data_IF_310436968432
#
_entry.id   IF_310436968432
#
_cell.length_a   1.000
_cell.length_b   1.000
_cell.length_c   1.000
_cell.angle_alpha   90.00
_cell.angle_beta   90.00
_cell.angle_gamma   90.00
#
_symmetry.space_group_name_H-M   'P 1'
#
loop_
_entity.id
_entity.type
_entity.pdbx_description
1 polymer ?
#
# COMPACT_ATOMS: atom_id res chain seq x y z
N UNK A 1 -23.25 -1.12 27.44
CA UNK A 1 -21.54 -1.30 27.70
C UNK A 1 -20.87 -1.99 26.56
N UNK A 2 -21.72 -2.45 25.28
CA UNK A 2 -20.38 -2.44 24.21
C UNK A 2 -19.91 -1.32 23.39
N UNK A 3 -21.24 -0.13 23.40
CA UNK A 3 -21.10 0.89 23.60
C UNK A 3 -20.27 1.07 25.62
N UNK A 4 -19.22 2.16 25.15
CA UNK A 4 -17.87 2.09 24.71
C UNK A 4 -16.85 1.10 24.87
N UNK A 5 -16.74 0.17 24.40
CA UNK A 5 -15.53 -0.35 23.73
C UNK A 5 -15.52 -0.23 22.53
N UNK A 6 -16.30 0.09 21.14
CA UNK A 6 -16.05 0.43 20.32
C UNK A 6 -15.76 1.49 19.95
N UNK A 7 -16.41 2.49 20.54
CA UNK A 7 -15.89 3.78 20.66
C UNK A 7 -14.02 4.36 20.62
N UNK A 8 -14.12 3.44 21.80
CA UNK A 8 -12.55 3.58 22.46
C UNK A 8 -11.87 3.48 21.35
N UNK A 9 -12.30 1.84 20.71
CA UNK A 9 -11.24 1.80 19.83
C UNK A 9 -11.50 2.17 18.44
N UNK A 10 -12.18 3.17 17.86
CA UNK A 10 -12.21 4.21 17.04
C UNK A 10 -11.82 5.59 17.65
N UNK A 11 -11.64 5.73 18.71
CA UNK A 11 -10.89 7.29 19.44
C UNK A 11 -8.88 6.52 18.94
N UNK A 12 -8.86 5.71 19.24
CA UNK A 12 -7.09 4.50 19.08
C UNK A 12 -7.11 4.43 17.82
N UNK A 13 -7.70 4.30 16.72
CA UNK A 13 -7.24 3.62 15.28
C UNK A 13 -6.87 5.02 14.52
N UNK A 14 -6.00 4.90 13.62
CA UNK A 14 -5.60 6.17 12.74
C UNK A 14 -6.14 6.17 12.06
N UNK A 15 -7.26 6.81 11.85
CA UNK A 15 -8.18 6.65 10.34
C UNK A 15 -7.07 7.87 9.04
N UNK A 16 -6.12 8.92 9.81
CA UNK A 16 -5.35 9.25 8.60
C UNK A 16 -4.38 8.00 8.26
N UNK A 17 -4.47 6.62 8.59
CA UNK A 17 -3.86 5.48 7.92
C UNK A 17 -4.60 4.26 6.62
N UNK A 18 -5.98 5.32 6.91
CA UNK A 18 -6.78 4.14 6.10
C UNK A 18 -6.22 4.53 4.42
N UNK A 19 -6.87 3.79 3.30
CA UNK A 19 -6.11 3.58 2.07
C UNK A 19 -7.22 5.03 1.13
N UNK A 20 -7.96 5.57 1.74
CA UNK A 20 -9.01 6.26 1.20
C UNK A 20 -9.10 7.46 1.84
N UNK A 21 -8.14 7.50 3.04
CA UNK A 21 -8.37 8.42 4.30
C UNK A 21 -8.18 9.96 3.18
N UNK A 22 -9.18 11.20 3.65
CA UNK A 22 -8.84 12.74 3.00
C UNK A 22 -7.55 13.07 3.65
N UNK A 23 -6.80 12.67 4.12
CA UNK A 23 -5.27 13.27 5.22
C UNK A 23 -4.34 12.46 4.06
N UNK A 24 -4.66 12.59 3.18
CA UNK A 24 -3.76 11.49 1.69
C UNK A 24 -4.01 11.50 0.75
N UNK A 25 -4.88 13.01 0.28
CA UNK A 25 -5.13 13.55 -1.15
C UNK A 25 -4.05 14.39 -1.49
N UNK A 26 -4.06 14.35 -2.79
CA UNK A 26 -4.48 13.33 -3.53
C UNK A 26 -4.04 11.87 -3.94
N UNK A 27 -4.98 10.93 -3.79
CA UNK A 27 -4.74 9.79 -3.72
C UNK A 27 -3.37 9.05 -5.29
N UNK A 28 -2.82 8.50 -4.57
CA UNK A 28 -1.68 8.05 -5.73
C UNK A 28 -2.13 6.99 -5.99
N UNK A 29 -2.92 6.97 -7.10
CA UNK A 29 -3.96 5.76 -7.82
C UNK A 29 -2.72 5.67 -9.02
N UNK A 30 -2.19 4.08 -9.52
CA UNK A 30 -2.29 3.79 -10.62
C UNK A 30 -3.15 4.02 -12.12
N UNK A 31 -2.94 4.81 -13.06
CA UNK A 31 -3.44 4.90 -14.04
C UNK A 31 -4.21 3.87 -14.87
N UNK A 32 -5.21 4.04 -15.68
CA UNK A 32 -5.67 3.10 -16.31
C UNK A 32 -4.29 2.57 -17.74
N UNK A 33 -4.72 1.49 -17.79
CA UNK A 33 -3.56 1.12 -18.71
C UNK A 33 -2.10 0.92 -18.36
N UNK A 34 -1.81 1.00 -17.28
CA UNK A 34 -0.48 1.74 -16.35
C UNK A 34 -0.14 0.09 -15.52
N UNK A 35 0.84 -0.25 -14.62
CA UNK A 35 1.07 -1.30 -14.52
C UNK A 35 0.56 -2.47 -14.42
N UNK A 36 0.04 -2.97 -15.29
CA UNK A 36 -1.09 -4.00 -15.74
C UNK A 36 -0.67 -5.18 -15.34
N UNK A 37 0.42 -6.11 -16.00
CA UNK A 37 0.95 -7.32 -15.27
C UNK A 37 1.46 -7.66 -13.86
N UNK A 38 1.86 -6.11 -13.20
CA UNK A 38 2.55 -5.91 -12.16
C UNK A 38 0.50 -6.25 -10.96
N UNK A 39 -0.01 -6.02 -11.43
CA UNK A 39 -1.05 -5.60 -10.68
C UNK A 39 -1.56 -7.26 -10.58
N UNK A 40 -1.85 -7.93 -12.59
CA UNK A 40 -2.25 -8.61 -12.61
C UNK A 40 -1.67 -9.95 -11.71
N UNK A 41 -0.59 -9.88 -11.65
CA UNK A 41 0.65 -10.78 -11.14
C UNK A 41 -0.15 -10.88 -8.86
N UNK A 42 -0.03 -9.24 -9.18
CA UNK A 42 -0.36 -9.26 -7.28
C UNK A 42 -2.04 -9.88 -6.68
N UNK A 43 -2.86 -9.86 -8.16
CA UNK A 43 -4.23 -10.19 -7.99
C UNK A 43 -4.09 -12.06 -7.96
N UNK A 44 -3.30 -12.38 -8.94
CA UNK A 44 -3.21 -13.90 -9.63
C UNK A 44 -2.51 -14.05 -7.62
N UNK A 45 -1.51 -13.65 -7.08
CA UNK A 45 -1.15 -13.78 -5.72
C UNK A 45 -2.19 -13.77 -4.52
N UNK A 46 -2.73 -12.80 -4.42
CA UNK A 46 -4.37 -12.61 -3.38
C UNK A 46 -5.50 -13.40 -3.51
N UNK A 47 -5.39 -13.99 -4.85
CA UNK A 47 -6.66 -15.39 -5.01
C UNK A 47 -6.06 -16.66 -4.56
N UNK A 48 -4.69 -17.14 -4.24
CA UNK A 48 -4.28 -18.46 -4.07
C UNK A 48 -4.74 -18.63 -2.37
N UNK A 49 -4.88 -19.64 -2.14
CA UNK A 49 -5.91 -20.49 -1.21
C UNK A 49 -5.00 -21.31 -0.21
N UNK A 50 -3.78 -21.63 -0.69
CA UNK A 50 -3.17 -22.97 0.31
C UNK A 50 -2.53 -22.52 1.27
N UNK A 51 -1.90 -21.39 1.65
CA UNK A 51 -1.60 -20.14 2.89
C UNK A 51 -1.27 -18.89 2.51
N UNK A 52 -1.44 -18.54 3.85
CA UNK A 52 -1.00 -16.61 4.04
C UNK A 52 0.07 -16.40 3.46
N UNK A 53 0.19 -15.25 2.95
CA UNK A 53 1.26 -14.96 2.53
C UNK A 53 1.60 -13.16 2.46
N UNK A 54 2.76 -13.04 2.97
CA UNK A 54 2.95 -11.66 2.54
C UNK A 54 3.87 -11.23 1.05
N UNK A 55 3.23 -10.51 0.22
CA UNK A 55 3.21 -10.25 -1.11
C UNK A 55 4.22 -8.77 -0.96
N UNK A 56 5.31 -8.78 -1.07
CA UNK A 56 6.62 -7.90 -0.67
C UNK A 56 7.06 -6.71 -1.65
N UNK A 57 6.18 -5.64 -1.85
CA UNK A 57 6.67 -5.02 -3.27
C UNK A 57 7.87 -3.97 -2.63
N UNK A 58 8.73 -4.10 -3.08
CA UNK A 58 10.20 -2.84 -2.97
C UNK A 58 10.76 -2.27 -3.74
N UNK A 59 11.37 -1.26 -3.62
CA UNK A 59 11.83 -0.54 -4.82
C UNK A 59 12.46 0.35 -4.51
N UNK A 60 13.21 1.69 -4.92
CA UNK A 60 13.66 3.09 -4.73
C UNK A 60 11.93 4.01 -4.57
N UNK A 61 12.84 5.25 -4.05
CA UNK A 61 11.78 6.31 -3.74
C UNK A 61 11.03 6.30 -5.04
N UNK A 62 9.70 6.90 -5.64
CA UNK A 62 9.41 7.32 -6.58
C UNK A 62 9.11 6.48 -7.68
N UNK A 63 9.15 5.17 -7.62
CA UNK A 63 8.58 4.01 -8.72
C UNK A 63 6.87 3.54 -8.28
N UNK A 64 6.50 4.22 -7.80
CA UNK A 64 4.76 4.58 -7.91
C UNK A 64 3.99 3.11 -6.44
N UNK A 65 4.97 2.72 -5.87
CA UNK A 65 4.63 1.71 -5.27
C UNK A 65 3.20 1.92 -4.21
N UNK A 66 3.20 3.45 -3.62
CA UNK A 66 2.18 3.48 -2.70
C UNK A 66 0.83 3.74 -4.04
N UNK A 67 0.92 4.03 -5.08
CA UNK A 67 0.14 3.82 -5.79
C UNK A 67 -0.60 2.18 -6.29
N UNK A 68 0.22 1.64 -6.92
CA UNK A 68 0.40 0.09 -6.26
C UNK A 68 -1.04 -0.21 -5.27
N UNK A 69 0.01 -0.09 -3.96
CA UNK A 69 -0.82 -0.30 -2.99
C UNK A 69 -2.05 0.24 -2.93
N UNK A 70 -2.58 1.33 -3.08
CA UNK A 70 -3.47 1.94 -3.02
C UNK A 70 -4.58 1.55 -4.10
N UNK A 71 -4.31 1.49 -5.00
CA UNK A 71 -5.14 0.24 -6.62
C UNK A 71 -5.64 -0.92 -5.90
N UNK A 72 -4.42 -1.79 -5.10
CA UNK A 72 -4.97 -3.19 -4.99
C UNK A 72 -6.24 -2.69 -3.65
N UNK A 73 -5.78 -1.38 -2.78
CA UNK A 73 -6.65 -1.99 -2.02
C UNK A 73 -8.25 -1.36 -1.86
N UNK A 74 -8.35 -0.38 -3.02
CA UNK A 74 -9.72 0.31 -3.76
C UNK A 74 -9.92 -1.17 -4.66
N UNK A 75 -9.46 -1.33 -5.42
CA UNK A 75 -9.77 -2.68 -5.72
C UNK A 75 -10.35 -4.10 -4.76
N UNK A 76 -9.59 -4.07 -3.59
CA UNK A 76 -10.10 -5.40 -2.48
C UNK A 76 -11.27 -5.07 -1.76
N UNK A 77 -11.66 -3.49 -2.12
CA UNK A 77 -12.94 -3.22 -0.88
C UNK A 77 -13.46 -3.03 -2.04
N UNK A 78 -14.07 -3.16 -3.04
CA UNK A 78 -14.91 -3.20 -4.11
C UNK A 78 -15.38 -4.54 -4.37
N UNK A 79 -14.19 -5.71 -4.12
CA UNK A 79 -14.76 -6.94 -4.16
C UNK A 79 -15.28 -7.51 -2.64
N UNK A 80 -16.79 -8.36 -2.97
CA UNK A 80 -16.94 -8.87 -1.80
C UNK A 80 -16.29 -10.42 -1.71
N UNK A 81 -16.15 -11.00 -0.27
CA UNK A 81 -15.69 -12.02 0.36
C UNK A 81 -17.38 -12.98 0.04
N UNK A 82 -18.20 -13.23 0.29
CA UNK A 82 -19.12 -13.97 -0.04
C UNK A 82 -20.50 -13.16 -1.02
N UNK A 83 -20.88 -13.62 -1.82
CA UNK A 83 -22.11 -12.82 -2.24
C UNK A 83 -23.27 -12.81 -1.77
N UNK A 84 -23.45 -13.45 -0.74
CA UNK A 84 -24.61 -13.51 0.38
C UNK A 84 -24.37 -12.00 1.43
N UNK A 85 -23.34 -11.67 1.56
CA UNK A 85 -22.68 -10.65 2.35
C UNK A 85 -22.87 -9.25 1.33
N UNK A 86 -23.86 -8.23 2.18
CA UNK A 86 -23.49 -6.99 1.79
C UNK A 86 -22.39 -5.91 2.31
N UNK A 87 -22.14 -6.20 3.18
CA UNK A 87 -20.76 -5.63 3.99
C UNK A 87 -19.66 -5.92 4.18
N UNK A 88 -19.23 -7.87 3.89
CA UNK A 88 -17.65 -8.04 4.05
C UNK A 88 -17.35 -8.35 2.35
N UNK A 89 -15.99 -7.33 2.66
CA UNK A 89 -15.24 -7.15 1.15
C UNK A 89 -13.76 -7.29 2.09
N UNK A 90 -13.00 -8.05 0.21
CA UNK A 90 -12.07 -8.90 0.09
C UNK A 90 -10.96 -7.97 0.86
N UNK A 91 -11.16 -6.18 1.13
CA UNK A 91 -10.12 -5.50 1.89
C UNK A 91 -10.47 -5.65 3.66
N UNK A 92 -9.50 -6.12 4.15
CA UNK A 92 -10.11 -6.54 5.57
C UNK A 92 -9.30 -4.99 6.55
N UNK A 93 -8.55 -4.38 6.16
CA UNK A 93 -7.59 -3.21 6.29
C UNK A 93 -6.69 -2.89 5.66
N UNK A 94 -6.21 -1.79 6.25
CA UNK A 94 -5.30 -0.68 5.61
C UNK A 94 -4.46 -0.21 6.31
N UNK A 95 -3.01 0.44 6.37
CA UNK A 95 -2.22 1.22 6.78
C UNK A 95 -1.49 1.71 6.17
N UNK A 96 -1.37 2.92 5.61
CA UNK A 96 0.07 3.66 5.15
C UNK A 96 0.57 4.59 6.24
N UNK A 97 1.60 4.26 6.24
CA UNK A 97 2.92 4.64 7.23
C UNK A 97 3.16 5.77 6.52
N UNK A 98 3.72 6.70 7.24
CA UNK A 98 3.94 8.18 6.88
C UNK A 98 5.35 8.93 8.15
N UNK A 99 6.24 9.66 7.62
CA UNK A 99 7.11 9.89 8.35
C UNK A 99 6.37 11.52 9.13
N UNK A 100 5.47 11.97 8.16
CA UNK A 100 5.18 13.43 8.14
C UNK A 100 3.61 13.31 9.53
N UNK A 101 3.22 12.24 10.42
CA UNK A 101 2.30 11.78 11.36
C UNK A 101 3.45 11.15 12.32
N UNK A 102 2.83 11.74 13.70
CA UNK A 102 3.34 10.67 14.76
C UNK A 102 3.15 9.23 15.36
N UNK A 103 1.54 9.25 14.45
CA UNK A 103 0.91 7.91 14.83
C UNK A 103 0.81 7.35 13.67
N UNK A 104 1.28 7.51 12.48
CA UNK A 104 1.40 7.13 11.22
C UNK A 104 3.32 6.68 11.14
N UNK A 105 3.98 7.14 11.85
CA UNK A 105 5.67 6.55 11.69
C UNK A 105 6.36 5.53 13.08
N UNK A 106 5.29 5.27 13.35
CA UNK A 106 5.37 3.86 14.84
C UNK A 106 4.40 2.97 14.65
N UNK A 107 4.88 2.11 15.54
CA UNK A 107 3.83 0.57 15.25
C UNK A 107 2.57 0.29 16.44
N UNK A 108 3.01 1.68 17.04
CA UNK A 108 1.57 1.19 18.34
C UNK A 108 0.58 1.61 18.14
N UNK A 109 -0.29 2.20 16.84
CA UNK A 109 -1.51 1.82 16.62
C UNK A 109 -1.80 1.18 15.78
N UNK A 110 -0.45 0.20 14.82
CA UNK A 110 -0.71 -0.34 13.81
C UNK A 110 -2.49 -1.60 13.89
N UNK A 111 -2.10 -2.45 15.23
CA UNK A 111 -2.33 -3.23 15.03
C UNK A 111 -4.29 -3.34 15.96
N UNK A 112 -4.50 -2.07 16.77
CA UNK A 112 -5.86 -1.56 16.87
C UNK A 112 -6.20 -0.64 16.12
N UNK A 113 -5.59 -0.12 14.84
CA UNK A 113 -5.80 0.45 13.38
C UNK A 113 -6.28 -0.58 12.56
N UNK A 114 -5.44 -2.05 12.13
CA UNK A 114 -6.28 -2.94 11.40
C UNK A 114 -7.38 -3.26 12.40
N UNK A 115 -7.43 -3.87 13.43
CA UNK A 115 -8.65 -4.30 14.34
C UNK A 115 -9.87 -3.78 14.32
N UNK A 116 -9.78 -2.63 14.20
CA UNK A 116 -11.12 -1.49 13.70
C UNK A 116 -11.72 -1.51 12.29
N UNK A 117 -10.61 -1.52 11.38
CA UNK A 117 -11.13 -2.34 10.15
C UNK A 117 -11.26 -3.19 9.89
N UNK A 118 -10.95 -4.50 10.59
CA UNK A 118 -10.92 -5.75 10.37
C UNK A 118 -12.53 -6.08 11.17
N UNK A 119 -12.47 -5.62 11.91
CA UNK A 119 -14.02 -5.69 12.70
C UNK A 119 -15.76 -4.91 12.13
N UNK A 120 -14.97 -3.32 10.99
CA UNK A 120 -16.00 -2.75 11.10
C UNK A 120 -16.25 -3.04 8.73
N UNK A 121 -15.27 -4.12 8.20
CA UNK A 121 -15.59 -4.59 7.21
C UNK A 121 -15.95 -6.35 7.66
N UNK A 122 -15.93 -7.00 8.61
CA UNK A 122 -16.42 -8.01 8.93
C UNK A 122 -17.17 -8.17 10.37
N UNK A 123 -18.15 -7.80 10.44
CA UNK A 123 -19.67 -7.41 11.73
C UNK A 123 -19.21 -8.71 12.86
N UNK A 124 -19.39 -9.75 12.53
CA UNK A 124 -19.12 -11.20 13.01
C UNK A 124 -17.99 -11.22 13.57
N UNK A 125 -16.64 -10.07 13.43
CA UNK A 125 -15.10 -10.20 14.19
C UNK A 125 -15.67 -9.07 15.41
N UNK A 126 -16.54 -8.31 15.10
CA UNK A 126 -16.82 -6.90 16.45
C UNK A 126 -16.80 -7.45 17.38
N UNK A 127 -17.45 -8.58 18.06
CA UNK A 127 -18.01 -9.18 19.29
C UNK A 127 -16.75 -9.55 19.81
N UNK A 128 -16.17 -10.09 18.53
CA UNK A 128 -14.29 -10.57 19.52
C UNK A 128 -13.24 -9.92 20.03
N UNK A 129 -13.33 -8.31 18.99
CA UNK A 129 -12.58 -7.75 19.39
C UNK A 129 -13.08 -6.95 20.77
N UNK A 130 -14.29 -6.73 20.80
CA UNK A 130 -14.76 -5.84 21.79
C UNK A 130 -14.49 -6.97 22.83
N UNK A 131 -14.81 -7.92 23.33
CA UNK A 131 -14.09 -8.88 24.28
C UNK A 131 -12.40 -8.54 24.49
N UNK A 132 -11.68 -9.01 23.67
CA UNK A 132 -10.07 -8.39 24.01
C UNK A 132 -10.30 -7.52 24.65
N UNK A 133 -10.58 -6.31 24.22
CA UNK A 133 -10.43 -4.82 24.81
C UNK A 133 -11.10 -4.75 26.23
N UNK A 134 -11.77 -5.74 26.61
CA UNK A 134 -12.92 -5.98 27.46
C UNK A 134 -11.61 -6.38 28.65
N UNK A 135 -11.50 -7.65 27.82
CA UNK A 135 -10.47 -8.83 29.32
C UNK A 135 -9.06 -7.43 29.39
N UNK A 136 -8.83 -7.15 28.76
CA UNK A 136 -7.35 -6.22 28.79
C UNK A 136 -7.60 -4.83 28.16
N UNK A 137 -8.22 -3.78 28.58
CA UNK A 137 -7.75 -2.50 27.58
C UNK A 137 -6.94 -2.31 27.58
N UNK A 138 -5.45 -2.21 27.96
CA UNK A 138 -3.84 -1.72 27.56
C UNK A 138 -3.76 -2.04 26.37
N UNK A 139 -4.36 -3.08 25.74
CA UNK A 139 -4.03 -3.92 24.34
C UNK A 139 -4.02 -1.97 23.56
N UNK A 140 -4.98 -0.99 24.17
CA UNK A 140 -5.25 -0.32 23.23
C UNK A 140 -4.14 1.00 23.42
N UNK A 141 -3.67 0.77 24.48
CA UNK A 141 -2.40 2.20 24.74
C UNK A 141 -1.16 1.74 23.89
N UNK A 142 -0.94 2.96 23.14
CA UNK A 142 0.46 2.52 21.93
C UNK A 142 1.35 2.44 22.58
N UNK A 143 1.82 2.66 23.66
CA UNK A 143 3.08 2.05 24.72
C UNK A 143 2.81 0.81 25.23
N UNK A 144 2.16 -0.35 24.84
CA UNK A 144 1.64 -1.67 24.85
C UNK A 144 2.72 -2.55 24.17
N UNK A 145 3.33 -3.66 25.06
CA UNK A 145 3.80 -4.56 24.02
C UNK A 145 3.03 -5.14 22.97
N UNK A 146 4.33 -4.33 21.76
CA UNK A 146 3.45 -5.06 20.29
C UNK A 146 3.10 -6.38 19.85
N UNK A 147 3.75 -7.07 20.55
CA UNK A 147 3.02 -8.46 20.96
C UNK A 147 1.98 -9.38 21.10
N UNK A 148 1.68 -8.01 22.32
CA UNK A 148 0.36 -8.46 23.18
C UNK A 148 -0.96 -7.54 22.46
N UNK A 149 -0.18 -6.63 21.45
CA UNK A 149 -1.88 -5.65 20.68
C UNK A 149 -1.60 -6.77 19.43
N UNK A 150 -0.92 -7.87 18.97
CA UNK A 150 -0.83 -8.54 17.79
C UNK A 150 -1.51 -9.81 18.22
N UNK A 151 -1.45 -10.12 19.59
CA UNK A 151 -2.36 -11.18 20.09
C UNK A 151 -3.55 -10.92 20.10
N UNK A 152 -3.86 -9.65 20.85
CA UNK A 152 -5.32 -9.79 21.78
C UNK A 152 -6.29 -9.14 20.28
N UNK A 153 -5.53 -8.06 19.19
CA UNK A 153 -6.09 -7.27 18.25
C UNK A 153 -5.71 -7.88 16.98
N UNK A 154 -5.00 -8.74 16.45
CA UNK A 154 -4.96 -9.19 15.30
C UNK A 154 -5.01 -10.84 15.53
N UNK A 155 -4.10 -11.29 15.94
CA UNK A 155 -3.81 -13.14 15.60
C UNK A 155 -6.02 -13.26 16.44
N UNK A 156 -6.32 -12.98 17.81
CA UNK A 156 -7.33 -13.46 17.73
C UNK A 156 -8.92 -13.57 17.75
N UNK A 157 -9.03 -11.58 16.95
CA UNK A 157 -9.80 -11.67 15.62
C UNK A 157 -9.96 -12.44 14.60
N UNK A 158 -8.71 -12.65 13.99
CA UNK A 158 -8.54 -13.94 12.35
C UNK A 158 -8.88 -15.34 13.19
N UNK A 159 -8.27 -15.61 13.93
CA UNK A 159 -8.59 -16.97 14.65
C UNK A 159 -10.59 -17.18 14.70
N UNK A 160 -11.29 -16.36 15.25
CA UNK A 160 -12.62 -16.50 15.40
C UNK A 160 -13.43 -16.22 14.41
N UNK A 161 -12.93 -15.86 13.30
CA UNK A 161 -12.83 -16.17 12.04
C UNK A 161 -13.03 -17.68 11.54
N UNK A 162 -11.80 -17.94 11.52
CA UNK A 162 -11.48 -19.31 10.95
C UNK A 162 -12.26 -20.59 12.04
N UNK A 163 -12.90 -20.58 13.21
CA UNK A 163 -13.44 -20.95 13.80
C UNK A 163 -14.98 -21.37 13.17
N UNK A 164 -15.32 -20.29 12.56
CA UNK A 164 -16.13 -20.73 12.17
C UNK A 164 -16.78 -21.14 10.81
N UNK A 165 -15.49 -21.72 10.53
CA UNK A 165 -14.93 -22.30 8.56
C UNK A 165 -15.89 -21.34 8.00
N UNK A 166 -16.39 -20.37 7.76
CA UNK A 166 -16.97 -19.37 6.96
C UNK A 166 -16.36 -19.03 5.65
N UNK A 167 -14.76 -18.60 6.10
CA UNK A 167 -13.91 -18.40 4.76
C UNK A 167 -13.20 -19.35 3.96
N UNK A 168 -13.57 -20.64 4.43
CA UNK A 168 -12.90 -21.57 3.68
C UNK A 168 -12.79 -21.70 2.19
N UNK A 169 -14.05 -21.46 2.08
CA UNK A 169 -14.42 -21.66 0.38
C UNK A 169 -14.34 -20.18 -0.59
N UNK A 170 -13.90 -19.15 0.38
CA UNK A 170 -14.08 -17.78 0.10
C UNK A 170 -12.62 -17.43 -0.64
N UNK A 171 -12.33 -16.44 -1.37
CA UNK A 171 -10.81 -15.59 -1.64
C UNK A 171 -10.92 -15.13 -0.49
N UNK A 172 -9.69 -15.14 -0.05
CA UNK A 172 -8.88 -14.81 1.34
C UNK A 172 -8.81 -13.18 1.49
N UNK A 173 -9.00 -12.54 3.10
CA UNK A 173 -9.21 -11.41 3.27
C UNK A 173 -7.58 -11.12 2.62
N UNK A 174 -7.52 -9.39 2.77
CA UNK A 174 -6.65 -9.08 2.57
C UNK A 174 -6.23 -7.70 3.46
N UNK A 175 -5.05 -7.72 3.99
CA UNK A 175 -4.45 -6.55 4.13
C UNK A 175 -3.58 -5.57 3.24
N UNK A 176 -3.44 -3.78 3.45
CA UNK A 176 -2.54 -3.61 2.92
C UNK A 176 -1.83 -2.28 3.71
N UNK A 177 -0.32 -2.72 3.75
CA UNK A 177 0.16 -2.33 4.54
C UNK A 177 1.56 -1.05 3.69
N UNK A 178 1.52 -0.08 3.30
CA UNK A 178 2.50 1.17 2.75
C UNK A 178 3.44 1.31 3.04
N UNK A 179 4.90 1.96 2.46
CA UNK A 179 5.42 2.09 2.97
C UNK A 179 6.03 2.26 4.34
N UNK A 180 6.75 0.68 4.81
CA UNK A 180 7.31 0.56 6.07
C UNK A 180 8.11 0.93 6.53
N UNK A 181 9.06 1.43 5.24
CA UNK A 181 10.23 2.74 5.55
C UNK A 181 10.19 3.42 5.95
N UNK A 182 8.57 4.48 5.95
CA UNK A 182 8.61 5.61 6.88
C UNK A 182 8.27 5.39 8.25
N UNK A 183 7.79 3.87 8.92
CA UNK A 183 8.08 3.60 10.29
C UNK A 183 9.46 3.96 10.85
N UNK A 184 9.31 4.04 12.00
CA UNK A 184 10.30 4.17 13.08
C UNK A 184 11.26 2.83 13.19
N UNK A 185 12.58 2.68 12.52
CA UNK A 185 13.34 1.25 12.75
C UNK A 185 13.19 0.35 13.54
N UNK A 186 13.09 1.13 14.62
CA UNK A 186 13.27 0.19 15.83
C UNK A 186 12.50 -0.41 16.48
N UNK A 187 10.72 -0.96 15.26
CA UNK A 187 10.09 -1.51 15.61
C UNK A 187 9.46 -2.46 14.57
N UNK A 188 10.63 -2.20 13.62
CA UNK A 188 10.31 -2.78 11.93
C UNK A 188 10.32 -3.99 12.42
N UNK A 189 11.33 -4.54 12.29
CA UNK A 189 11.64 -5.66 12.19
C UNK A 189 10.63 -6.77 13.36
N UNK A 190 10.54 -6.44 14.38
CA UNK A 190 9.48 -6.91 14.97
C UNK A 190 8.09 -7.08 15.03
N UNK A 191 7.33 -6.17 13.88
CA UNK A 191 6.22 -5.75 13.46
C UNK A 191 6.51 -7.41 12.31
N UNK A 192 7.30 -7.07 11.48
CA UNK A 192 7.16 -8.43 10.26
C UNK A 192 7.73 -9.72 11.09
N UNK A 193 8.28 -9.60 11.99
CA UNK A 193 8.18 -10.77 12.66
C UNK A 193 7.10 -11.25 13.30
N UNK A 194 6.18 -10.54 14.20
CA UNK A 194 5.39 -10.61 14.63
C UNK A 194 3.89 -11.24 13.80
N UNK A 195 4.09 -10.43 12.18
CA UNK A 195 2.94 -10.82 11.30
C UNK A 195 3.60 -11.89 10.60
N UNK A 196 4.56 -12.38 10.40
CA UNK A 196 5.05 -13.36 10.21
C UNK A 196 4.74 -14.60 10.95
N UNK A 197 4.81 -14.79 12.28
CA UNK A 197 4.06 -15.35 13.61
C UNK A 197 2.79 -15.45 13.37
N UNK A 198 1.59 -14.75 12.89
CA UNK A 198 0.47 -14.54 13.29
C UNK A 198 0.29 -15.65 11.69
N UNK A 199 0.91 -15.16 10.64
CA UNK A 199 0.45 -15.96 9.38
C UNK A 199 1.27 -17.51 9.22
N UNK A 200 1.90 -18.01 9.81
CA UNK A 200 2.44 -19.35 10.23
C UNK A 200 1.26 -20.04 11.08
N UNK A 201 0.30 -19.18 11.62
CA UNK A 201 -0.24 -20.20 12.66
C UNK A 201 -1.86 -20.69 12.06
N UNK A 202 -1.40 -22.19 12.20
CA UNK A 202 -2.49 -23.11 11.34
C UNK A 202 -3.88 -22.86 11.97
N UNK A 203 -4.27 -22.36 12.69
CA UNK A 203 -5.28 -22.02 13.58
C UNK A 203 -6.40 -20.98 12.76
N UNK A 204 -5.36 -19.86 12.17
CA UNK A 204 -5.62 -19.06 11.46
C UNK A 204 -6.23 -19.11 9.92
N UNK A 205 -7.49 -18.26 9.57
CA UNK A 205 -7.66 -18.06 7.93
C UNK A 205 -6.70 -18.07 6.98
N UNK A 206 -6.34 -18.27 5.89
CA UNK A 206 -5.58 -18.26 5.07
C UNK A 206 -6.07 -16.04 4.87
N UNK A 207 -5.05 -15.68 4.71
CA UNK A 207 -5.03 -14.50 4.92
C UNK A 207 -3.83 -13.41 4.30
N UNK A 208 -3.81 -12.61 2.78
CA UNK A 208 -2.86 -11.94 2.58
C UNK A 208 -1.96 -10.35 3.17
N UNK A 209 -1.42 -10.16 2.89
CA UNK A 209 -0.58 -8.55 3.11
C UNK A 209 -0.17 -8.33 1.94
N UNK A 210 -0.30 -7.03 1.62
CA UNK A 210 0.60 -6.59 0.68
C UNK A 210 1.31 -5.46 1.08
N UNK A 211 2.60 -5.77 1.47
CA UNK A 211 3.79 -5.10 1.92
C UNK A 211 4.19 -4.05 1.29
N UNK A 212 4.61 -3.19 0.86
CA UNK A 212 5.75 -2.02 0.30
C UNK A 212 6.59 -1.11 1.31
N UNK A 213 7.79 -1.66 0.68
CA UNK A 213 8.73 -0.63 1.49
C UNK A 213 9.96 -0.48 0.22
N UNK A 214 10.85 0.90 0.77
CA UNK A 214 12.45 0.67 0.67
C UNK A 214 12.91 -1.17 0.53
N UNK A 215 13.85 -1.23 -0.31
CA UNK A 215 15.01 -2.47 0.56
C UNK A 215 15.71 -1.59 0.96
N UNK A 216 15.61 -0.94 2.60
CA UNK A 216 16.33 -0.46 3.72
C UNK A 216 16.99 -2.14 3.90
N UNK A 217 18.46 -2.23 4.88
CA UNK A 217 18.69 -3.53 5.31
C UNK A 217 18.44 -3.78 6.36
N UNK A 218 17.61 -3.06 7.47
CA UNK A 218 16.64 -3.57 8.44
C UNK A 218 15.62 -3.98 8.31
N UNK A 219 15.11 -3.74 7.01
CA UNK A 219 13.69 -4.53 6.36
C UNK A 219 13.93 -5.88 5.82
N UNK A 220 15.32 -6.04 5.14
CA UNK A 220 15.65 -6.92 4.16
C UNK A 220 16.12 -8.09 5.16
N UNK A 221 16.93 -7.76 6.15
CA UNK A 221 17.17 -8.83 6.95
C UNK A 221 16.15 -9.36 7.89
N UNK A 222 15.07 -8.54 8.51
CA UNK A 222 13.90 -8.78 9.07
C UNK A 222 12.85 -9.66 8.12
N UNK A 223 12.99 -9.53 6.72
CA UNK A 223 11.79 -10.43 5.65
C UNK A 223 13.15 -11.47 5.62
N UNK A 224 14.51 -11.74 5.56
CA UNK A 224 15.47 -12.68 5.02
C UNK A 224 15.23 -13.92 6.08
N UNK A 225 14.69 -13.14 7.14
CA UNK A 225 15.06 -14.54 8.33
C UNK A 225 14.30 -15.85 7.97
N UNK A 226 14.16 -16.96 8.53
CA UNK A 226 14.11 -18.58 8.12
C UNK A 226 12.63 -18.47 8.49
N UNK A 227 11.85 -18.07 9.65
CA UNK A 227 10.72 -18.20 9.93
C UNK A 227 9.96 -17.59 8.84
N UNK A 228 10.42 -16.69 8.04
CA UNK A 228 9.71 -15.38 7.06
C UNK A 228 9.58 -16.06 5.88
N UNK A 229 11.13 -16.51 5.22
CA UNK A 229 11.36 -17.27 4.06
C UNK A 229 10.56 -17.66 3.17
N UNK A 230 9.40 -18.45 4.23
CA UNK A 230 8.05 -19.46 3.13
C UNK A 230 6.74 -18.92 3.31
N UNK A 231 6.55 -17.43 3.73
CA UNK A 231 5.48 -16.63 3.89
C UNK A 231 5.55 -16.08 2.42
N UNK A 232 6.95 -14.73 2.75
CA UNK A 232 7.41 -13.91 1.80
C UNK A 232 7.13 -14.10 0.13
N UNK A 233 6.57 -13.51 -0.48
CA UNK A 233 6.71 -13.59 -2.43
C UNK A 233 7.71 -11.97 -2.57
N UNK A 234 8.73 -11.81 -2.74
CA UNK A 234 9.25 -10.56 -3.04
C UNK A 234 9.08 -10.27 -4.32
N UNK A 235 8.67 -8.77 -4.62
CA UNK A 235 8.53 -8.66 -6.00
C UNK A 235 9.47 -7.20 -5.82
N UNK A 236 10.82 -6.87 -6.66
CA UNK A 236 11.40 -6.02 -6.55
C UNK A 236 10.84 -5.42 -7.54
N UNK A 237 10.82 -3.50 -8.01
CA UNK A 237 10.59 -2.41 -9.03
C UNK A 237 12.12 -1.70 -8.79
N UNK A 238 13.02 -2.28 -9.78
CA UNK A 238 13.70 -2.05 -9.93
C UNK A 238 14.19 -0.38 -11.03
N UNK A 239 14.81 0.19 -11.22
CA UNK A 239 14.90 1.12 -12.10
C UNK A 239 16.09 1.21 -13.44
N UNK A 240 17.26 0.14 -13.00
CA UNK A 240 18.13 -0.08 -13.59
C UNK A 240 17.37 -1.66 -14.62
N UNK A 241 17.84 -1.89 -15.54
CA UNK A 241 17.24 -2.74 -16.83
C UNK A 241 17.93 -4.02 -16.56
N UNK A 242 18.76 -4.18 -15.20
CA UNK A 242 19.26 -5.36 -14.89
C UNK A 242 18.80 -5.82 -13.88
N UNK A 243 17.74 -6.53 -14.06
CA UNK A 243 16.50 -7.73 -13.67
C UNK A 243 17.31 -9.19 -13.49
N UNK A 244 17.76 -9.09 -12.43
CA UNK A 244 17.85 -11.02 -12.00
C UNK A 244 16.49 -11.71 -12.25
N UNK A 245 17.06 -12.79 -13.12
CA UNK A 245 16.07 -13.62 -13.77
C UNK A 245 15.55 -14.50 -12.79
N UNK A 246 14.05 -14.51 -12.75
CA UNK A 246 13.23 -15.18 -12.40
C UNK A 246 11.76 -14.77 -12.39
N UNK A 247 11.32 -13.39 -11.50
CA UNK A 247 9.90 -13.07 -11.05
C UNK A 247 9.65 -11.74 -11.49
N UNK A 248 8.88 -11.48 -12.72
CA UNK A 248 8.28 -11.10 -13.21
C UNK A 248 9.50 -9.28 -12.82
N UNK A 249 10.36 -9.54 -14.51
CA UNK A 249 10.74 -7.94 -14.40
C UNK A 249 9.81 -7.58 -15.43
N UNK A 250 9.59 -6.37 -14.22
CA UNK A 250 8.56 -5.12 -14.90
C UNK A 250 10.16 -4.31 -15.53
N UNK A 251 10.11 -4.75 -16.93
CA UNK A 251 10.79 -4.50 -18.17
C UNK A 251 11.09 -2.98 -18.36
N UNK A 252 12.52 -2.70 -18.78
CA UNK A 252 12.38 -1.12 -18.38
C UNK A 252 11.27 -0.28 -19.57
N UNK A 253 10.88 -0.65 -20.30
CA UNK A 253 10.20 -0.18 -21.62
C UNK A 253 9.02 0.09 -20.74
N UNK A 254 8.41 -1.21 -20.19
CA UNK A 254 6.90 -1.18 -19.21
C UNK A 254 6.91 0.25 -18.65
N UNK A 255 7.46 0.09 -17.48
CA UNK A 255 8.11 1.52 -16.82
C UNK A 255 8.42 2.66 -17.75
N UNK A 256 9.05 2.95 -18.84
CA UNK A 256 8.78 4.13 -19.69
C UNK A 256 7.42 4.49 -20.12
N UNK A 257 7.31 3.30 -20.95
CA UNK A 257 5.96 3.84 -21.58
C UNK A 257 4.47 3.48 -20.07
N UNK A 258 4.56 3.59 -19.13
CA UNK A 258 3.56 4.04 -18.16
C UNK A 258 3.95 5.47 -17.59
N UNK A 259 5.15 5.97 -17.93
CA UNK A 259 5.84 7.46 -17.47
C UNK A 259 5.14 8.09 -18.48
N UNK A 260 4.99 7.76 -19.70
CA UNK A 260 4.38 8.57 -21.00
C UNK A 260 2.90 8.51 -20.69
N UNK A 261 2.05 7.51 -20.55
CA UNK A 261 0.93 7.57 -20.14
C UNK A 261 0.23 8.55 -19.02
N UNK A 262 0.94 8.82 -17.89
CA UNK A 262 1.62 9.68 -16.68
C UNK A 262 1.23 10.70 -17.52
N UNK A 263 2.52 11.70 -18.16
CA UNK A 263 2.65 12.60 -18.63
C UNK A 263 1.53 12.88 -19.52
N UNK A 264 1.35 12.04 -20.56
CA UNK A 264 0.05 12.33 -21.74
C UNK A 264 -1.33 12.65 -20.48
N UNK A 265 -1.48 12.06 -19.55
CA UNK A 265 -2.94 12.40 -18.83
C UNK A 265 -2.55 13.32 -18.21
N UNK A 266 -1.78 13.79 -17.37
CA UNK A 266 -1.68 15.04 -16.60
C UNK A 266 -1.43 16.54 -17.39
N UNK A 267 -0.93 16.33 -18.97
CA UNK A 267 -0.93 17.20 -19.81
C UNK A 267 -2.42 17.74 -20.11
N UNK A 268 -3.03 15.88 -20.44
CA UNK A 268 -4.44 16.08 -20.77
C UNK A 268 -5.26 17.16 -19.90
N UNK A 269 -4.95 16.21 -18.43
CA UNK A 269 -5.68 18.01 -17.42
C UNK A 269 -5.44 18.90 -17.44
N UNK A 270 -3.94 19.51 -17.39
CA UNK A 270 -4.08 20.88 -17.59
C UNK A 270 -4.51 21.31 -18.72
N UNK A 271 -4.44 21.25 -20.29
CA UNK A 271 -5.62 21.41 -21.64
C UNK A 271 -6.87 21.78 -20.93
N UNK A 272 -7.65 20.74 -20.15
CA UNK A 272 -8.49 20.78 -20.07
C UNK A 272 -9.45 21.75 -18.87
N UNK A 273 -8.05 22.53 -17.91
CA UNK A 273 -8.22 23.50 -17.10
C UNK A 273 -7.57 24.87 -17.90
N UNK A 274 -6.84 24.32 -18.69
CA UNK A 274 -6.02 25.87 -19.90
C UNK A 274 -6.45 25.93 -21.01
N UNK A 275 -7.65 26.07 -21.48
CA UNK A 275 -7.91 25.49 -23.26
C UNK A 275 -6.90 26.70 -24.36
N UNK A 276 -6.41 27.87 -24.03
CA UNK A 276 -4.82 28.04 -24.83
C UNK A 276 -3.56 27.35 -24.73
N UNK A 277 -3.36 26.58 -24.05
CA UNK A 277 -2.56 25.65 -23.61
C UNK A 277 -2.18 24.86 -24.91
N UNK A 278 -1.46 24.51 -25.90
CA UNK A 278 -1.16 23.68 -26.99
C UNK A 278 -1.12 22.37 -26.21
N UNK A 279 -1.63 21.14 -26.74
CA UNK A 279 -1.39 19.77 -26.76
C UNK A 279 0.43 19.37 -26.78
N UNK A 280 1.14 19.42 -26.24
CA UNK A 280 2.56 18.69 -26.33
C UNK A 280 2.38 18.02 -27.31
N UNK A 281 3.53 18.05 -27.95
CA UNK A 281 4.19 16.89 -28.99
C UNK A 281 4.93 15.90 -28.65
N UNK A 282 4.90 14.56 -29.08
CA UNK A 282 5.20 13.59 -29.31
C UNK A 282 6.40 13.54 -28.87
N UNK A 283 8.01 14.53 -29.22
CA UNK A 283 9.05 14.68 -28.25
C UNK A 283 8.82 15.38 -27.17
N UNK A 284 8.19 16.16 -27.10
CA UNK A 284 8.12 16.75 -25.78
C UNK A 284 7.65 15.86 -24.35
N UNK A 285 7.05 14.82 -25.12
CA UNK A 285 6.80 13.85 -23.85
C UNK A 285 8.00 12.55 -23.85
N UNK A 286 8.50 12.34 -24.59
CA UNK A 286 9.24 11.33 -24.92
C UNK A 286 10.48 12.07 -23.91
N UNK A 287 11.07 13.30 -23.91
CA UNK A 287 12.22 13.98 -23.61
C UNK A 287 12.30 14.26 -21.94
N UNK A 288 10.41 14.58 -21.60
CA UNK A 288 10.55 14.16 -20.47
C UNK A 288 10.22 13.09 -19.77
N UNK A 289 9.51 12.12 -20.48
CA UNK A 289 9.92 10.50 -20.05
C UNK A 289 11.25 9.93 -19.33
N UNK A 290 12.30 10.14 -20.75
CA UNK A 290 13.49 9.92 -21.00
C UNK A 290 14.17 10.63 -19.42
N UNK A 291 13.47 11.82 -19.20
CA UNK A 291 14.72 12.70 -17.87
C UNK A 291 14.33 12.36 -16.36
N UNK A 292 12.51 11.51 -16.61
CA UNK A 292 12.13 11.08 -15.28
C UNK A 292 12.80 9.97 -14.87
N UNK A 293 13.34 9.10 -16.17
CA UNK A 293 14.61 8.13 -15.69
C UNK A 293 13.63 7.14 -14.49
N UNK A 294 12.66 6.34 -15.13
CA UNK A 294 12.01 5.41 -14.69
C UNK A 294 11.05 5.77 -13.02
N UNK A 295 11.41 6.88 -12.94
CA UNK A 295 10.82 7.18 -11.78
C UNK A 295 9.61 8.85 -11.62
N UNK A 296 8.36 8.19 -11.60
CA UNK A 296 7.22 9.17 -11.10
C UNK A 296 7.38 10.21 -10.73
N UNK A 297 7.76 10.20 -9.23
CA UNK A 297 8.35 11.08 -8.47
C UNK A 297 8.93 12.63 -9.31
N UNK A 298 9.71 12.09 -10.31
CA UNK A 298 10.71 12.84 -11.45
C UNK A 298 9.28 13.68 -12.45
N UNK A 299 8.62 12.71 -12.33
CA UNK A 299 7.34 13.23 -13.70
C UNK A 299 6.46 13.92 -13.18
N UNK A 300 6.25 13.30 -11.84
CA UNK A 300 5.21 14.48 -11.08
C UNK A 300 5.62 15.91 -10.44
N UNK A 301 7.14 15.63 -10.81
CA UNK A 301 7.44 17.00 -9.96
C UNK A 301 7.87 18.28 -11.16
N UNK A 302 8.08 17.22 -12.17
CA UNK A 302 8.00 18.23 -13.56
C UNK A 302 6.85 19.06 -14.17
N UNK A 303 5.50 17.90 -13.76
CA UNK A 303 4.15 18.67 -13.87
C UNK A 303 3.71 19.69 -12.49
N UNK A 304 4.06 19.51 -11.51
CA UNK A 304 4.04 20.29 -10.78
C UNK A 304 5.02 22.13 -11.13
N UNK A 305 5.94 21.66 -11.49
CA UNK A 305 6.63 22.87 -12.02
C UNK A 305 6.21 22.81 -13.12
N UNK A 306 5.34 22.74 -14.30
CA UNK A 306 4.66 23.32 -15.42
C UNK A 306 3.52 23.80 -14.60
N UNK A 307 2.90 23.37 -14.12
CA UNK A 307 1.26 23.86 -13.33
C UNK A 307 1.88 23.95 -12.05
N UNK A 308 2.48 25.22 -11.90
CA UNK A 308 2.53 25.73 -10.01
C UNK A 308 1.69 26.91 -10.05
N UNK A 309 0.28 26.48 -10.81
CA UNK A 309 -0.51 27.99 -10.82
C UNK A 309 -0.15 29.44 -10.18
N UNK A 310 1.33 29.64 -10.54
CA UNK A 310 1.29 31.30 -10.78
C UNK A 310 2.16 31.60 -11.81
N UNK A 311 3.15 31.45 -12.40
CA UNK A 311 3.59 31.37 -14.19
C UNK A 311 2.35 30.81 -14.91
N UNK A 312 2.47 31.00 -16.39
CA UNK A 312 1.98 30.67 -17.65
C UNK A 312 2.80 29.14 -17.78
N UNK A 313 2.02 28.16 -18.02
CA UNK A 313 2.36 26.84 -17.90
C UNK A 313 2.86 26.68 -19.41
N UNK A 314 3.35 27.35 -20.31
CA UNK A 314 3.93 27.71 -21.58
C UNK A 314 4.89 27.84 -21.42
N UNK A 315 5.71 29.04 -20.82
CA UNK A 315 6.77 29.39 -20.83
C UNK A 315 7.67 28.27 -19.76
N UNK A 316 7.12 28.04 -18.77
CA UNK A 316 7.44 26.34 -17.51
C UNK A 316 7.49 25.54 -18.34
N UNK A 317 6.72 24.90 -19.50
CA UNK A 317 7.06 24.05 -20.44
C UNK A 317 8.16 24.02 -21.06
N UNK A 318 8.44 25.05 -21.50
CA UNK A 318 9.81 25.14 -22.29
C UNK A 318 11.40 24.97 -21.56
N UNK A 319 10.84 25.98 -20.34
CA UNK A 319 12.31 25.92 -19.52
C UNK A 319 12.31 24.67 -18.63
N UNK A 320 11.49 24.26 -18.87
CA UNK A 320 11.39 22.01 -18.66
C UNK A 320 12.01 21.71 -19.56
N UNK A 321 11.76 21.92 -21.20
CA UNK A 321 12.88 21.19 -22.04
C UNK A 321 13.90 21.70 -21.93
N UNK A 322 14.37 22.77 -21.71
CA UNK A 322 15.63 23.55 -21.63
C UNK A 322 16.64 22.86 -20.79
N UNK A 323 15.70 22.72 -19.83
CA UNK A 323 16.59 22.11 -18.78
C UNK A 323 16.53 20.52 -18.77
N UNK A 324 15.60 20.15 -19.29
CA UNK A 324 16.16 18.41 -20.10
C UNK A 324 17.89 18.46 -20.93
N UNK A 325 17.48 19.36 -21.59
CA UNK A 325 18.72 19.53 -22.91
C UNK A 325 19.85 19.41 -22.01
N UNK A 326 20.24 20.89 -21.52
CA UNK A 326 21.63 21.29 -20.82
C UNK A 326 22.03 20.35 -19.61
N UNK A 327 21.03 19.30 -19.03
CA UNK A 327 21.64 18.64 -18.19
C UNK A 327 22.21 16.94 -18.19
N UNK A 328 22.61 16.60 -19.85
CA UNK A 328 22.75 15.42 -20.06
C UNK A 328 24.30 15.27 -20.13
N UNK A 329 25.21 14.29 -19.73
CA UNK A 329 26.47 14.22 -19.15
C UNK A 329 26.64 13.04 -20.76
#
# INVERSE_FOLDING_TARGET
MAEGTWEKLSQVAVLGAEYDSPERQPHPKCLEGTRVDLLKFIYGLLDKREKSQIIWLHGTAGVGKSAVAFTVAERMKGLKVTEETKIETRLAGSFFFSRKHTNRSTTGHFFATLAYQLARNFPSVQTHVNRAIRENPAVLNASMSLRDQMKALFRRPLWHMESTGRLRECPPPVFVVDALDECKPETVADLISLLGQALSDPELPVVHILLTSRSEEHIRKAIQKEEMRTLVCEIPVNTSGEGIAGTISLDGEDVDNDIHVFLQHSFTDLCSRHPDFPQPTADNLTRLANRAGRRFIVASTMMKFVDDGYNDPRDRLELMLELTNELLP
#
